data_IF_486980590457
#
_entry.id   IF_486980590457
#
_cell.length_a   1.000
_cell.length_b   1.000
_cell.length_c   1.000
_cell.angle_alpha   90.00
_cell.angle_beta   90.00
_cell.angle_gamma   90.00
#
_symmetry.space_group_name_H-M   'P 1'
#
loop_
_entity.id
_entity.type
_entity.pdbx_description
1 polymer ?
#
# COMPACT_ATOMS: atom_id res chain seq x y z
N UNK A 1 -8.73 7.50 3.88
CA UNK A 1 -7.51 6.92 4.33
C UNK A 1 -6.60 5.91 3.99
N UNK A 2 -5.23 5.73 4.41
CA UNK A 2 -4.29 5.04 2.92
C UNK A 2 -4.07 4.45 4.06
N UNK A 3 -3.32 2.90 4.40
CA UNK A 3 -2.81 2.17 5.32
C UNK A 3 -2.16 1.08 4.57
N UNK A 4 -1.31 0.49 4.34
CA UNK A 4 0.06 -0.14 3.98
C UNK A 4 -0.21 -0.97 5.29
N UNK A 5 0.49 -2.37 4.62
CA UNK A 5 0.58 -3.96 5.20
C UNK A 5 1.74 -4.15 4.73
N UNK A 6 3.11 -3.86 5.43
CA UNK A 6 4.27 -4.44 5.61
C UNK A 6 4.49 -5.76 5.93
N UNK A 7 6.11 -6.37 6.25
CA UNK A 7 6.97 -7.08 6.89
C UNK A 7 7.58 -8.13 6.13
N UNK A 8 8.18 -9.15 6.70
CA UNK A 8 8.66 -9.99 6.20
C UNK A 8 7.92 -11.06 5.68
N UNK A 9 8.50 -11.51 4.34
CA UNK A 9 7.96 -12.75 3.60
C UNK A 9 7.46 -13.78 4.28
N UNK A 10 5.93 -14.11 4.02
CA UNK A 10 5.72 -15.22 5.06
C UNK A 10 4.69 -14.64 6.40
N UNK A 11 4.77 -13.48 6.36
CA UNK A 11 4.42 -13.22 8.10
C UNK A 11 3.19 -13.25 8.18
N UNK A 12 1.90 -12.86 6.70
CA UNK A 12 0.57 -13.31 6.92
C UNK A 12 0.32 -11.66 6.35
N UNK A 13 1.26 -11.01 5.69
CA UNK A 13 0.69 -9.22 5.13
C UNK A 13 -0.30 -9.83 4.13
N UNK A 14 -0.28 -10.13 2.96
CA UNK A 14 -1.79 -10.27 2.59
C UNK A 14 -2.65 -10.86 2.71
N UNK A 15 -2.67 -11.59 4.22
CA UNK A 15 -4.00 -12.37 4.70
C UNK A 15 -4.12 -11.17 5.60
N UNK A 16 -3.53 -10.09 6.30
CA UNK A 16 -3.92 -8.97 7.14
C UNK A 16 -4.31 -7.75 6.03
N UNK A 17 -4.10 -7.35 5.45
CA UNK A 17 -4.40 -6.80 4.03
C UNK A 17 -6.07 -7.24 3.65
N UNK A 18 -6.18 -8.82 3.17
CA UNK A 18 -7.48 -9.54 2.68
C UNK A 18 -8.66 -9.21 4.06
N UNK A 19 -8.25 -9.52 5.04
CA UNK A 19 -9.02 -9.22 6.58
C UNK A 19 -9.39 -7.84 7.07
N UNK A 20 -8.66 -7.33 6.91
CA UNK A 20 -9.15 -5.98 6.99
C UNK A 20 -9.66 -5.21 6.31
N UNK A 21 -9.45 -5.66 4.93
CA UNK A 21 -10.10 -4.91 3.83
C UNK A 21 -11.48 -5.48 3.86
N UNK A 22 -11.78 -6.47 3.99
CA UNK A 22 -13.37 -7.24 3.96
C UNK A 22 -14.04 -6.52 5.66
N UNK A 23 -13.41 -6.87 6.62
CA UNK A 23 -13.64 -6.37 7.77
C UNK A 23 -14.32 -4.44 8.01
N UNK A 24 -13.34 -3.73 7.09
CA UNK A 24 -14.20 -2.51 7.12
C UNK A 24 -15.15 -2.20 5.95
N UNK A 25 -15.04 -2.66 4.83
CA UNK A 25 -16.12 -3.41 3.72
C UNK A 25 -18.01 -4.07 4.07
N UNK A 26 -17.26 -4.68 5.15
CA UNK A 26 -18.38 -5.48 6.05
C UNK A 26 -19.98 -4.37 7.00
N UNK A 27 -18.66 -3.45 7.07
CA UNK A 27 -19.18 -2.00 8.26
C UNK A 27 -19.60 -1.16 6.57
N UNK A 28 -20.17 -1.53 5.75
CA UNK A 28 -20.11 -0.56 5.07
C UNK A 28 -19.72 0.44 4.28
N UNK A 29 -18.36 0.84 4.72
CA UNK A 29 -17.20 1.58 4.32
C UNK A 29 -16.77 1.32 3.14
N UNK A 30 -16.55 2.00 2.02
CA UNK A 30 -16.03 2.41 0.93
C UNK A 30 -14.50 1.45 0.86
N UNK A 31 -14.46 0.47 0.27
CA UNK A 31 -12.77 0.02 0.14
C UNK A 31 -11.92 -0.15 -1.14
N UNK A 32 -10.75 0.87 -1.77
CA UNK A 32 -10.43 0.01 -2.59
C UNK A 32 -9.27 -0.75 -1.98
N UNK A 33 -8.75 -1.82 -2.06
CA UNK A 33 -7.54 -2.79 -2.19
C UNK A 33 -6.78 -2.59 -3.17
N UNK A 34 -5.36 -2.58 -2.75
CA UNK A 34 -4.20 -2.67 -3.72
C UNK A 34 -3.16 -3.80 -4.00
N UNK A 35 -3.11 -4.80 -4.74
CA UNK A 35 -1.89 -5.74 -4.54
C UNK A 35 -0.64 -4.73 -4.96
N UNK A 36 0.46 -4.74 -4.41
CA UNK A 36 2.08 -4.25 -4.93
C UNK A 36 2.86 -5.17 -4.09
N UNK A 37 2.41 -5.96 -4.08
CA UNK A 37 3.65 -7.50 -4.52
C UNK A 37 3.78 -7.73 -5.69
N UNK A 38 4.92 -8.06 -5.78
CA UNK A 38 5.16 -8.94 -7.30
C UNK A 38 4.69 -10.68 -7.39
N UNK A 39 4.48 -11.53 -6.06
CA UNK A 39 3.96 -11.87 -6.36
C UNK A 39 1.96 -12.36 -6.49
N UNK A 40 1.36 -11.31 -6.35
CA UNK A 40 0.04 -11.19 -6.67
C UNK A 40 -1.33 -12.13 -5.81
N UNK A 41 -0.74 -12.21 -4.45
CA UNK A 41 -1.36 -13.39 -4.03
C UNK A 41 -2.96 -12.46 -3.05
N UNK A 42 -3.38 -11.27 -3.28
CA UNK A 42 -4.59 -10.67 -2.63
C UNK A 42 -5.95 -10.58 -3.46
N UNK A 43 -5.53 -11.07 -4.44
CA UNK A 43 -7.33 -11.54 -5.19
C UNK A 43 -7.42 -13.25 -4.54
N UNK A 44 -6.44 -13.72 -4.87
CA UNK A 44 -6.53 -14.99 -4.62
C UNK A 44 -7.68 -15.42 -2.93
N UNK A 45 -6.94 -14.10 -2.14
CA UNK A 45 -7.35 -14.16 -0.36
C UNK A 45 -8.38 -13.93 -0.56
N UNK A 46 -8.92 -12.72 -1.02
CA UNK A 46 -10.19 -12.23 -1.15
C UNK A 46 -10.97 -12.79 -1.99
N UNK A 47 -11.03 -14.18 -2.35
CA UNK A 47 -12.07 -15.07 -3.07
C UNK A 47 -12.27 -14.82 -4.17
N UNK A 48 -11.52 -14.57 -5.40
CA UNK A 48 -11.95 -13.69 -6.69
C UNK A 48 -10.70 -15.11 -7.62
N UNK A 49 -11.16 -15.30 -8.55
CA UNK A 49 -10.96 -16.58 -9.51
C UNK A 49 -9.62 -16.37 -10.67
N UNK A 50 -10.02 -14.80 -10.55
CA UNK A 50 -9.01 -13.71 -11.81
C UNK A 50 -8.07 -12.92 -11.27
N UNK A 51 -7.14 -12.70 -11.46
CA UNK A 51 -6.44 -10.91 -11.42
C UNK A 51 -7.22 -10.11 -11.62
N UNK A 52 -6.86 -8.85 -11.23
CA UNK A 52 -7.20 -7.37 -12.06
C UNK A 52 -6.35 -7.32 -12.78
N UNK A 53 -6.94 -6.77 -14.05
CA UNK A 53 -5.91 -6.02 -15.25
C UNK A 53 -4.34 -5.21 -14.57
N UNK A 54 -3.31 -6.12 -14.76
CA UNK A 54 -1.78 -5.19 -14.50
C UNK A 54 -2.11 -3.74 -14.83
N UNK A 55 -1.67 -2.93 -13.20
CA UNK A 55 -1.68 -1.61 -13.69
C UNK A 55 -0.57 -1.27 -14.32
N UNK A 56 0.69 -1.71 -14.40
CA UNK A 56 1.96 -1.58 -15.01
C UNK A 56 2.02 -1.55 -16.40
N UNK A 57 0.83 -2.89 -17.37
CA UNK A 57 1.11 -2.91 -18.83
C UNK A 57 -0.22 -1.55 -18.99
N UNK A 58 -0.54 -0.65 -18.29
CA UNK A 58 -1.38 0.41 -18.46
C UNK A 58 -0.98 1.98 -18.14
N UNK A 59 0.35 1.86 -17.76
CA UNK A 59 1.28 3.04 -17.39
C UNK A 59 0.92 3.94 -17.71
N UNK A 60 1.28 3.54 -19.78
CA UNK A 60 1.02 5.07 -20.12
C UNK A 60 -0.54 5.96 -20.24
N UNK A 61 -1.17 5.01 -20.33
CA UNK A 61 -2.31 5.56 -20.27
C UNK A 61 -2.79 6.46 -18.57
N UNK A 62 -2.34 5.46 -17.77
CA UNK A 62 -2.56 6.69 -16.55
C UNK A 62 -1.78 7.61 -15.77
N UNK A 63 -0.53 7.32 -17.08
CA UNK A 63 0.28 9.01 -16.95
C UNK A 63 -0.25 9.92 -17.70
N UNK A 64 -0.84 9.79 -18.70
CA UNK A 64 -1.28 10.57 -19.94
C UNK A 64 -2.61 10.78 -19.21
N UNK A 65 -3.69 10.60 -18.48
CA UNK A 65 -4.53 10.93 -17.59
C UNK A 65 -4.32 12.00 -16.66
N UNK A 66 -3.43 11.19 -15.69
CA UNK A 66 -2.97 11.92 -14.49
C UNK A 66 -2.05 13.12 -14.87
N UNK A 67 -1.07 13.32 -15.67
CA UNK A 67 -0.88 14.24 -16.63
C UNK A 67 -1.98 15.64 -16.73
N UNK A 68 -2.68 15.06 -17.19
CA UNK A 68 -3.98 16.55 -17.56
C UNK A 68 -3.18 17.33 -18.68
N UNK A 69 -4.06 18.50 -17.97
CA UNK A 69 -3.36 20.01 -18.56
C UNK A 69 -2.04 20.44 -18.08
N UNK A 70 -1.03 19.76 -17.18
CA UNK A 70 -0.26 20.63 -16.42
C UNK A 70 1.10 20.98 -17.37
N UNK A 71 1.25 21.97 -17.67
CA UNK A 71 2.38 22.66 -18.79
C UNK A 71 4.02 22.26 -18.13
N UNK A 72 4.01 21.66 -17.20
CA UNK A 72 5.30 21.68 -16.79
C UNK A 72 5.76 20.08 -17.14
N UNK A 73 4.64 19.28 -17.75
CA UNK A 73 5.23 17.58 -18.17
C UNK A 73 4.71 17.39 -19.64
N UNK A 74 5.73 17.27 -20.19
CA UNK A 74 4.96 17.48 -21.68
C UNK A 74 4.67 16.28 -21.97
N UNK A 75 4.62 15.31 -21.73
CA UNK A 75 4.07 14.33 -22.60
C UNK A 75 4.03 13.06 -21.45
N UNK A 76 3.18 12.01 -21.52
CA UNK A 76 3.33 10.83 -20.50
C UNK A 76 4.34 10.24 -20.42
N UNK A 77 5.43 10.06 -21.82
CA UNK A 77 6.58 9.26 -21.53
C UNK A 77 7.90 10.19 -20.68
N UNK A 78 7.34 11.67 -20.46
CA UNK A 78 8.38 12.19 -19.62
C UNK A 78 8.28 12.14 -17.85
N UNK A 79 6.73 11.27 -17.32
CA UNK A 79 6.67 11.18 -16.13
C UNK A 79 7.39 9.79 -15.73
N UNK A 80 7.86 10.22 -14.71
CA UNK A 80 8.08 8.84 -13.99
C UNK A 80 7.28 8.51 -12.71
N UNK A 81 7.74 7.30 -11.90
CA UNK A 81 6.78 6.98 -10.96
C UNK A 81 6.75 7.85 -9.69
N UNK A 82 7.57 8.54 -9.29
CA UNK A 82 7.43 9.24 -8.62
C UNK A 82 6.93 11.26 -8.68
N UNK A 83 6.59 11.41 -10.09
CA UNK A 83 6.05 12.66 -10.41
C UNK A 83 5.29 13.15 -9.91
N UNK A 84 4.95 14.23 -9.06
CA UNK A 84 4.60 14.72 -8.23
C UNK A 84 3.06 15.79 -9.19
N UNK A 85 1.77 15.88 -8.89
CA UNK A 85 0.82 16.50 -9.22
C UNK A 85 1.30 18.28 -9.26
N UNK A 86 0.94 18.88 -10.53
CA UNK A 86 1.36 20.66 -10.37
C UNK A 86 -0.39 20.77 -10.77
N UNK A 87 -0.12 22.36 -10.97
CA UNK A 87 -1.24 22.81 -11.85
C UNK A 87 -1.80 22.12 -12.93
N UNK A 88 -2.84 21.70 -13.66
CA UNK A 88 -3.82 21.27 -14.48
C UNK A 88 -3.49 19.89 -14.66
N UNK A 89 -2.63 19.05 -13.49
CA UNK A 89 -3.21 17.94 -12.90
C UNK A 89 -3.89 17.21 -13.05
N UNK A 90 -4.39 16.14 -13.65
CA UNK A 90 -5.86 15.42 -13.15
C UNK A 90 -5.47 15.28 -11.42
N UNK A 91 -5.89 15.27 -10.46
CA UNK A 91 -6.24 14.97 -9.27
C UNK A 91 -7.13 13.60 -9.36
N UNK A 92 -6.94 12.28 -8.44
CA UNK A 92 -8.23 11.46 -8.60
C UNK A 92 -8.98 11.87 -6.90
N UNK A 93 -10.07 11.53 -7.01
CA UNK A 93 -11.58 11.44 -6.01
C UNK A 93 -10.73 10.07 -5.29
N UNK A 94 -11.21 9.44 -4.05
CA UNK A 94 -11.72 8.09 -4.34
C UNK A 94 -12.40 7.59 -5.05
N UNK A 95 -13.35 7.94 -5.40
CA UNK A 95 -14.86 7.70 -6.27
C UNK A 95 -13.59 6.94 -7.88
N UNK A 96 -13.09 7.91 -8.37
CA UNK A 96 -12.17 7.93 -9.26
C UNK A 96 -11.49 6.42 -9.54
N UNK A 97 -10.77 6.40 -8.12
CA UNK A 97 -10.01 5.21 -8.11
C UNK A 97 -10.86 3.61 -7.83
N UNK A 98 -11.79 4.33 -7.19
CA UNK A 98 -13.10 2.71 -7.32
C UNK A 98 -13.40 2.47 -8.79
N UNK A 99 -13.75 3.31 -9.44
CA UNK A 99 -14.12 3.13 -10.59
C UNK A 99 -12.79 2.88 -11.66
N UNK A 100 -11.84 2.26 -11.29
CA UNK A 100 -10.87 2.41 -12.25
C UNK A 100 -10.61 1.25 -12.95
N UNK A 101 -10.91 1.50 -14.62
CA UNK A 101 -11.15 0.55 -15.27
C UNK A 101 -10.72 -1.16 -15.19
N UNK A 102 -9.50 -1.19 -14.69
CA UNK A 102 -8.21 -1.88 -14.45
C UNK A 102 -8.41 -3.01 -13.40
N UNK A 103 -9.51 -2.74 -12.18
CA UNK A 103 -9.87 -3.14 -11.15
C UNK A 103 -10.98 -4.13 -11.33
N UNK A 104 -10.95 -5.01 -10.46
CA UNK A 104 -12.36 -6.12 -10.37
C UNK A 104 -13.02 -5.58 -8.74
N UNK A 105 -14.10 -5.83 -8.32
CA UNK A 105 -14.78 -5.59 -7.70
C UNK A 105 -15.13 -7.44 -7.02
N UNK A 106 -15.07 -7.32 -5.72
CA UNK A 106 -15.25 -8.45 -5.16
C UNK A 106 -16.63 -8.64 -4.53
N UNK A 107 -17.51 -9.98 -4.50
CA UNK A 107 -18.80 -10.20 -3.58
C UNK A 107 -19.00 -9.45 -2.94
N UNK A 108 -17.99 -8.83 -2.00
CA UNK A 108 -18.33 -7.95 -1.32
C UNK A 108 -18.39 -6.43 -1.18
N UNK A 109 -18.04 -6.37 -2.30
CA UNK A 109 -17.97 -4.74 -2.82
C UNK A 109 -16.75 -3.93 -2.83
N UNK A 110 -16.17 -4.37 -2.52
CA UNK A 110 -14.18 -3.55 -2.40
C UNK A 110 -14.35 -3.77 -3.99
N UNK A 111 -12.63 -2.81 -4.17
CA UNK A 111 -12.84 -3.07 -5.39
C UNK A 111 -11.36 -2.93 -5.39
N UNK A 112 -10.55 -3.83 -5.94
CA UNK A 112 -9.16 -4.58 -5.78
C UNK A 112 -8.46 -4.15 -7.64
N UNK A 113 -7.36 -3.10 -6.92
CA UNK A 113 -6.17 -2.47 -8.13
C UNK A 113 -5.23 -3.70 -7.89
N UNK A 114 -4.52 -3.94 -8.91
CA UNK A 114 -2.45 -4.98 -8.81
C UNK A 114 -1.70 -4.06 -10.01
N UNK A 115 -0.55 -4.11 -8.86
CA UNK A 115 0.51 -3.74 -10.07
C UNK A 115 0.57 -4.49 -10.94
N UNK A 116 0.63 -6.02 -10.98
CA UNK A 116 0.88 -6.94 -12.31
C UNK A 116 2.28 -7.68 -12.04
N UNK A 117 1.93 -8.97 -12.30
CA UNK A 117 3.40 -10.08 -11.92
C UNK A 117 4.60 -9.45 -12.88
N UNK A 118 5.71 -10.20 -12.53
CA UNK A 118 6.83 -10.00 -14.19
C UNK A 118 6.20 -11.27 -14.37
N UNK A 119 6.49 -10.78 -15.86
CA UNK A 119 6.50 -11.85 -17.37
C UNK A 119 7.74 -11.81 -17.89
N UNK A 120 7.63 -12.79 -18.84
CA UNK A 120 8.75 -13.39 -19.16
C UNK A 120 9.80 -12.60 -19.84
N UNK A 121 9.00 -11.43 -20.27
CA UNK A 121 9.65 -9.90 -21.21
C UNK A 121 10.11 -9.03 -19.89
N UNK A 122 10.02 -9.10 -18.95
CA UNK A 122 10.34 -8.43 -17.72
C UNK A 122 11.88 -9.05 -17.20
N UNK A 123 12.15 -10.46 -17.28
CA UNK A 123 13.18 -11.05 -16.72
C UNK A 123 14.24 -10.71 -17.63
N UNK A 124 15.60 -10.15 -16.84
CA UNK A 124 16.61 -9.57 -17.20
C UNK A 124 16.75 -8.00 -17.13
N UNK A 125 15.39 -7.12 -17.62
CA UNK A 125 15.54 -6.41 -18.12
C UNK A 125 14.38 -5.52 -17.51
N UNK A 126 13.69 -5.43 -17.03
CA UNK A 126 12.76 -4.37 -16.01
C UNK A 126 13.30 -4.59 -14.12
N UNK A 127 13.13 -3.75 -13.43
CA UNK A 127 13.11 -3.70 -12.06
C UNK A 127 11.49 -3.59 -11.67
N UNK A 128 11.55 -4.63 -10.78
CA UNK A 128 10.08 -4.71 -10.46
C UNK A 128 9.42 -3.59 -9.67
N UNK A 129 10.13 -2.34 -9.06
CA UNK A 129 10.15 -1.14 -8.32
C UNK A 129 9.28 -0.27 -10.10
N UNK A 130 9.97 -0.98 -10.92
CA UNK A 130 9.02 -0.17 -12.08
C UNK A 130 7.19 0.06 -12.09
N UNK A 131 7.07 -1.54 -12.03
CA UNK A 131 5.59 -2.09 -11.89
C UNK A 131 4.71 -1.28 -10.70
N UNK A 132 5.44 -1.42 -9.38
CA UNK A 132 5.32 -0.98 -8.51
C UNK A 132 4.64 0.74 -8.98
N UNK A 133 5.23 1.33 -9.01
CA UNK A 133 5.32 2.79 -9.59
C UNK A 133 4.08 3.23 -10.23
N UNK A 134 3.19 2.11 -10.88
CA UNK A 134 2.08 2.80 -10.96
C UNK A 134 0.77 3.00 -9.94
N UNK A 135 1.17 2.11 -8.94
CA UNK A 135 0.51 2.76 -7.66
C UNK A 135 0.97 3.63 -6.40
N UNK A 136 2.60 3.69 -6.64
CA UNK A 136 2.88 5.21 -6.41
C UNK A 136 2.13 6.59 -6.82
N UNK A 137 2.56 6.16 -8.29
CA UNK A 137 1.71 7.40 -9.12
C UNK A 137 -0.03 7.81 -8.86
N UNK A 138 -0.78 6.86 -8.68
CA UNK A 138 -2.00 6.86 -8.35
C UNK A 138 -2.28 7.73 -6.92
N UNK A 139 -1.42 7.22 -6.04
CA UNK A 139 -1.54 7.82 -4.82
C UNK A 139 -0.93 8.94 -4.51
N UNK A 140 0.51 9.03 -5.21
CA UNK A 140 1.05 10.63 -5.57
C UNK A 140 -0.85 11.80 -6.20
N UNK A 141 -1.15 11.30 -6.65
CA UNK A 141 -2.36 12.06 -7.20
C UNK A 141 -3.95 11.91 -6.70
N UNK A 142 -4.18 11.17 -5.72
CA UNK A 142 -5.65 10.62 -5.33
C UNK A 142 -5.14 11.97 -4.06
N UNK A 143 -6.61 12.33 -4.09
CA UNK A 143 -6.93 12.88 -3.04
C UNK A 143 -8.60 11.95 -2.26
N UNK A 144 -8.22 11.37 -1.13
CA UNK A 144 -8.99 10.38 -0.37
C UNK A 144 -9.69 11.32 1.09
N UNK A 145 -10.86 10.97 1.11
CA UNK A 145 -11.44 11.65 2.55
C UNK A 145 -11.58 10.89 3.78
N UNK A 146 -12.15 11.08 4.70
CA UNK A 146 -12.35 10.47 6.23
C UNK A 146 -13.17 8.94 5.57
N UNK A 147 -13.78 8.18 6.42
CA UNK A 147 -14.44 7.08 6.15
C UNK A 147 -14.33 6.61 4.39
N UNK A 148 -13.07 6.86 3.49
CA UNK A 148 -12.78 6.19 2.15
C UNK A 148 -11.48 5.48 2.48
N UNK A 149 -10.96 3.96 2.24
CA UNK A 149 -10.28 3.72 2.58
C UNK A 149 -9.53 2.81 1.61
N UNK A 150 -7.92 3.09 1.47
CA UNK A 150 -7.16 2.42 0.62
C UNK A 150 -6.37 1.70 1.00
N UNK A 151 -6.41 0.43 1.30
CA UNK A 151 -5.63 -0.86 1.76
C UNK A 151 -4.66 -1.29 1.10
N UNK A 152 -3.22 -1.25 1.09
CA UNK A 152 -2.26 -1.81 0.13
C UNK A 152 -1.69 -2.87 1.13
N UNK A 153 -1.71 -3.74 0.02
CA UNK A 153 -0.31 -5.10 0.63
C UNK A 153 0.59 -4.88 -0.19
N UNK A 154 2.28 -4.44 0.39
CA UNK A 154 3.04 -4.24 -0.35
C UNK A 154 3.89 -5.20 0.06
N UNK A 155 5.19 -5.31 -0.92
CA UNK A 155 5.93 -6.00 -1.22
C UNK A 155 6.69 -6.35 0.05
N UNK A 156 7.71 -7.57 0.42
CA UNK A 156 8.24 -7.96 1.74
C UNK A 156 9.42 -7.87 1.84
N UNK A 157 9.74 -7.08 3.10
CA UNK A 157 11.35 -6.91 3.66
C UNK A 157 11.97 -5.13 3.18
N UNK A 158 12.86 -5.33 2.85
CA UNK A 158 13.47 -3.91 2.67
C UNK A 158 12.74 -3.17 1.23
N UNK A 159 12.52 -4.42 0.58
CA UNK A 159 11.90 -3.95 -1.07
C UNK A 159 10.84 -2.79 -0.91
N UNK A 160 9.90 -2.85 -0.03
CA UNK A 160 9.06 -2.04 0.16
C UNK A 160 9.62 -0.51 0.42
N UNK A 161 10.93 0.01 0.45
CA UNK A 161 11.28 0.86 0.66
C UNK A 161 12.38 1.20 -0.45
N UNK A 162 12.24 0.71 -1.65
CA UNK A 162 12.73 1.07 -2.84
C UNK A 162 12.14 1.51 -3.62
N UNK A 163 11.12 2.77 -2.95
CA UNK A 163 10.34 3.27 -4.07
C UNK A 163 9.78 4.78 -2.84
N UNK A 164 9.24 5.65 -3.10
CA UNK A 164 8.63 6.46 -2.01
C UNK A 164 7.35 5.84 -1.81
N UNK A 165 6.24 5.02 -2.37
CA UNK A 165 5.43 4.65 -1.92
C UNK A 165 5.64 4.47 -0.12
N UNK A 166 6.17 4.13 0.53
CA UNK A 166 6.11 3.56 2.00
C UNK A 166 5.53 4.68 2.57
N UNK A 167 6.28 6.19 1.87
CA UNK A 167 5.56 7.46 2.68
C UNK A 167 4.61 7.91 2.79
N UNK A 168 3.21 7.27 1.50
CA UNK A 168 2.35 7.64 1.05
C UNK A 168 1.23 7.35 1.78
N UNK A 169 1.56 6.85 2.87
CA UNK A 169 -0.21 6.03 4.10
C UNK A 169 0.02 7.13 5.18
N UNK A 170 -1.48 7.17 5.50
CA UNK A 170 -1.70 7.84 6.94
C UNK A 170 -1.03 6.81 7.97
N UNK A 171 -1.27 5.64 7.85
CA UNK A 171 -0.52 4.76 8.91
C UNK A 171 0.11 3.48 8.31
N UNK A 172 1.09 2.88 8.50
CA UNK A 172 2.20 1.40 8.34
C UNK A 172 1.41 0.28 9.03
N UNK A 173 0.82 -0.41 8.94
CA UNK A 173 0.88 -1.75 10.19
C UNK A 173 1.78 -2.97 9.23
N UNK A 174 2.60 -3.29 10.47
CA UNK A 174 3.98 -4.18 9.89
C UNK A 174 3.78 -5.37 11.12
N UNK A 175 3.36 -6.48 10.06
CA UNK A 175 2.76 -7.60 10.31
C UNK A 175 3.96 -8.31 10.85
N UNK A 176 4.47 -9.25 12.21
CA UNK A 176 5.51 -9.49 12.56
C UNK A 176 5.13 -10.85 13.13
N UNK A 177 6.20 -12.21 12.91
CA UNK A 177 5.37 -13.45 13.68
C UNK A 177 6.59 -13.19 14.37
N UNK A 178 6.17 -14.19 15.86
CA UNK A 178 6.98 -14.03 16.91
C UNK A 178 8.46 -15.33 16.85
N UNK A 179 9.35 -14.45 16.26
CA UNK A 179 10.44 -15.04 15.53
C UNK A 179 11.94 -13.76 15.73
N UNK A 180 12.69 -14.55 16.03
CA UNK A 180 13.61 -13.71 15.58
C UNK A 180 13.42 -13.23 13.92
N UNK A 181 13.17 -13.92 13.47
CA UNK A 181 13.38 -13.71 11.77
C UNK A 181 11.83 -12.72 11.27
N UNK A 182 10.68 -12.89 12.42
CA UNK A 182 9.80 -11.86 11.77
C UNK A 182 9.60 -10.68 12.54
N UNK A 183 10.74 -10.36 13.59
CA UNK A 183 11.15 -9.06 14.03
C UNK A 183 12.05 -8.50 13.58
N UNK A 184 12.99 -9.21 12.34
CA UNK A 184 14.46 -8.41 11.94
C UNK A 184 13.99 -7.10 11.71
N UNK A 185 13.33 -7.02 10.49
CA UNK A 185 12.88 -6.06 10.05
C UNK A 185 12.03 -4.81 11.02
N UNK A 186 11.59 -4.99 11.77
CA UNK A 186 11.29 -3.92 12.43
C UNK A 186 12.19 -2.88 12.81
N UNK A 187 13.56 -2.64 13.33
CA UNK A 187 14.20 -1.75 13.40
C UNK A 187 14.32 -0.66 12.23
N UNK A 188 14.54 -1.38 11.65
CA UNK A 188 15.05 -0.62 9.99
C UNK A 188 13.26 -0.21 9.50
N UNK A 189 11.84 -0.26 9.32
CA UNK A 189 10.79 0.40 9.40
C UNK A 189 10.98 1.02 10.33
N UNK A 190 10.98 1.07 11.75
CA UNK A 190 11.08 2.03 12.89
C UNK A 190 12.18 3.35 12.29
N UNK A 191 13.10 3.10 11.89
CA UNK A 191 14.19 4.17 12.07
C UNK A 191 13.54 4.75 10.84
N UNK A 192 13.25 4.53 9.39
CA UNK A 192 12.41 4.69 8.37
C UNK A 192 11.14 5.67 8.76
N UNK A 193 10.24 5.32 9.69
CA UNK A 193 9.05 5.76 9.60
C UNK A 193 9.23 6.97 10.27
N UNK A 194 10.08 6.92 11.74
CA UNK A 194 10.24 8.05 12.60
C UNK A 194 11.26 9.21 11.29
N UNK A 195 12.39 8.57 10.30
CA UNK A 195 13.05 10.43 9.73
C UNK A 195 11.79 10.80 8.66
N UNK A 196 10.90 9.90 8.33
CA UNK A 196 9.82 10.75 6.95
C UNK A 196 8.58 10.70 7.58
N UNK A 197 8.42 10.87 9.21
CA UNK A 197 7.16 11.26 10.31
C UNK A 197 5.89 10.27 9.21
N UNK A 198 6.24 8.95 9.18
CA UNK A 198 5.45 8.29 8.67
C UNK A 198 4.81 7.36 10.11
N UNK A 199 3.73 7.29 10.41
CA UNK A 199 2.91 6.44 11.65
C UNK A 199 3.28 4.83 11.19
N UNK A 200 3.22 4.43 12.49
CA UNK A 200 3.92 2.84 12.05
C UNK A 200 3.06 2.13 13.64
N UNK A 201 2.67 1.10 13.25
CA UNK A 201 2.12 0.48 14.25
C UNK A 201 2.45 -1.10 14.02
N UNK A 202 2.78 -2.23 14.89
CA UNK A 202 3.40 -3.56 15.02
C UNK A 202 1.99 -4.31 15.33
N UNK A 203 1.59 -5.38 14.33
CA UNK A 203 0.85 -6.33 14.49
C UNK A 203 1.91 -7.92 14.63
N UNK A 204 1.09 -8.20 15.99
CA UNK A 204 2.09 -9.47 16.09
C UNK A 204 0.93 -10.78 14.92
N UNK A 205 1.36 -11.40 14.53
CA UNK A 205 0.57 -12.72 13.69
C UNK A 205 1.01 -14.10 13.77
N UNK A 206 0.23 -15.01 14.10
CA UNK A 206 0.14 -16.45 14.36
C UNK A 206 0.81 -16.34 15.47
N UNK A 207 0.21 -16.00 16.84
CA UNK A 207 0.40 -15.98 18.01
C UNK A 207 0.08 -17.12 18.72
N UNK A 208 0.76 -18.28 19.02
CA UNK A 208 -0.23 -19.43 19.86
C UNK A 208 -0.24 -19.53 21.29
N UNK A 209 0.51 -17.86 22.29
CA UNK A 209 0.12 -17.91 23.21
C UNK A 209 1.01 -16.93 23.90
N UNK A 210 0.60 -16.83 25.49
CA UNK A 210 1.40 -15.47 26.11
C UNK A 210 2.95 -15.44 26.04
N UNK A 211 3.54 -16.86 25.75
CA UNK A 211 4.90 -16.08 25.75
C UNK A 211 5.71 -15.58 24.23
N UNK A 212 4.75 -15.78 23.13
CA UNK A 212 4.88 -15.47 21.92
C UNK A 212 4.23 -13.90 21.93
N UNK A 213 3.45 -13.30 22.82
CA UNK A 213 3.02 -12.08 22.87
C UNK A 213 4.13 -11.14 24.05
N UNK A 214 4.63 -11.89 24.74
CA UNK A 214 6.06 -11.46 25.40
C UNK A 214 7.33 -11.24 24.71
N UNK A 215 7.58 -12.17 23.92
CA UNK A 215 8.71 -12.22 23.00
C UNK A 215 8.41 -11.21 21.91
N UNK A 216 7.44 -10.41 21.38
CA UNK A 216 6.76 -9.59 20.24
C UNK A 216 7.02 -8.04 21.10
N UNK A 217 6.79 -8.12 22.41
CA UNK A 217 7.14 -6.46 23.48
C UNK A 217 8.28 -6.46 23.45
N UNK A 218 8.65 -7.65 24.02
CA UNK A 218 10.67 -7.55 24.39
C UNK A 218 11.15 -6.69 22.95
N UNK A 219 10.70 -7.16 21.72
CA UNK A 219 11.68 -6.61 20.56
C UNK A 219 11.17 -5.51 20.02
N UNK A 220 9.84 -5.45 20.10
CA UNK A 220 8.85 -4.00 19.68
C UNK A 220 8.45 -3.13 20.47
N UNK A 221 8.08 -3.29 21.93
CA UNK A 221 7.89 -2.65 22.87
C UNK A 221 6.85 -2.07 22.64
N UNK A 222 6.28 -0.60 22.71
CA UNK A 222 5.19 -0.46 23.18
C UNK A 222 4.35 0.06 21.34
N UNK A 223 5.28 -0.06 20.23
CA UNK A 223 4.67 0.14 18.78
C UNK A 223 3.68 -1.67 18.62
N UNK A 224 4.26 -2.75 19.64
CA UNK A 224 2.64 -3.96 19.63
C UNK A 224 1.76 -3.60 20.03
N UNK A 225 0.94 -2.86 18.46
CA UNK A 225 -0.56 -2.64 18.90
C UNK A 225 -1.32 -3.74 19.19
N UNK A 226 -1.21 -4.65 18.57
CA UNK A 226 -2.35 -5.66 18.83
C UNK A 226 -1.63 -7.43 18.20
N UNK A 227 -2.54 -7.93 18.44
CA UNK A 227 -1.77 -9.55 17.72
C UNK A 227 -3.20 -10.32 16.72
N UNK A 228 -2.55 -11.07 15.98
CA UNK A 228 -4.18 -12.07 15.58
C UNK A 228 -3.15 -13.55 16.10
N UNK A 229 -3.98 -14.54 16.75
CA UNK A 229 -4.26 -15.84 17.44
C UNK A 229 -3.86 -16.81 16.38
N UNK A 230 -3.38 -18.03 16.37
CA UNK A 230 -3.51 -18.82 15.00
C UNK A 230 -4.79 -19.27 14.59
N UNK A 231 -5.74 -19.11 13.86
CA UNK A 231 -6.72 -18.99 13.15
C UNK A 231 -7.16 -20.51 12.29
N UNK A 232 -8.07 -21.06 12.72
CA UNK A 232 -8.23 -22.33 11.82
C UNK A 232 -9.09 -21.83 10.83
N UNK A 233 -10.13 -20.52 10.47
CA UNK A 233 -10.70 -20.20 9.63
C UNK A 233 -10.12 -19.34 8.91
N UNK A 234 -8.98 -18.52 9.18
CA UNK A 234 -7.80 -17.67 8.02
C UNK A 234 -6.97 -19.02 7.32
N UNK A 235 -6.79 -19.85 7.78
CA UNK A 235 -6.43 -21.12 7.42
C UNK A 235 -7.20 -22.09 6.34
N UNK A 236 -8.33 -22.24 6.54
CA UNK A 236 -9.58 -22.81 5.62
C UNK A 236 -9.61 -21.60 4.41
N UNK A 237 -9.73 -20.77 5.25
CA UNK A 237 -9.41 -19.02 3.68
C UNK A 237 -8.62 -19.80 2.83
N UNK A 238 -7.16 -19.54 3.42
CA UNK A 238 -6.23 -19.49 2.87
C UNK A 238 -6.27 -20.89 1.58
N UNK A 239 -7.02 -22.03 2.28
CA UNK A 239 -7.06 -23.45 1.34
C UNK A 239 -8.32 -23.41 0.15
N UNK A 240 -8.95 -22.10 0.21
CA UNK A 240 -10.13 -22.03 -0.56
C UNK A 240 -11.47 -22.12 -0.37
N UNK A 241 -11.52 -22.36 0.90
CA UNK A 241 -12.88 -22.77 1.68
C UNK A 241 -13.52 -21.93 1.49
N UNK A 242 -14.95 -21.59 2.10
CA UNK A 242 -15.42 -21.11 2.25
C UNK A 242 -15.34 -20.31 3.64
N UNK A 243 -15.37 -18.90 3.37
CA UNK A 243 -14.74 -18.26 4.82
C UNK A 243 -15.99 -16.58 5.09
N UNK A 244 -15.98 -16.56 6.29
CA UNK A 244 -16.86 -15.36 6.91
C UNK A 244 -16.33 -14.40 7.67
N UNK A 245 -16.10 -13.62 8.03
CA UNK A 245 -15.67 -12.98 8.99
C UNK A 245 -16.66 -13.14 10.54
N UNK A 246 -17.64 -13.97 10.22
CA UNK A 246 -17.93 -14.27 11.90
C UNK A 246 -17.28 -15.89 11.89
N UNK A 247 -16.77 -16.29 11.00
CA UNK A 247 -16.03 -17.54 11.92
C UNK A 247 -14.16 -17.13 12.30
N UNK A 248 -14.36 -16.18 12.27
CA UNK A 248 -12.81 -15.61 12.89
C UNK A 248 -13.08 -15.65 14.09
N UNK A 249 -12.40 -16.37 15.07
CA UNK A 249 -12.33 -16.16 16.85
C UNK A 249 -12.30 -14.86 17.16
N UNK A 250 -13.17 -14.13 18.72
CA UNK A 250 -13.59 -13.49 19.06
C UNK A 250 -11.96 -12.24 18.63
N UNK A 251 -11.16 -12.64 19.57
CA UNK A 251 -9.82 -11.99 19.48
C UNK A 251 -9.14 -11.50 18.35
N UNK A 252 -9.28 -12.08 17.42
CA UNK A 252 -8.79 -11.99 15.86
C UNK A 252 -9.90 -10.78 15.12
N UNK A 253 -11.80 -11.00 15.42
CA UNK A 253 -12.15 -9.92 14.96
C UNK A 253 -12.02 -8.89 16.14
N UNK A 254 -11.88 -8.53 17.20
CA UNK A 254 -11.52 -7.73 17.88
C UNK A 254 -9.74 -6.88 17.38
N UNK A 255 -9.26 -8.01 17.20
CA UNK A 255 -7.83 -7.09 16.74
C UNK A 255 -8.29 -6.42 15.41
N UNK A 256 -8.83 -6.72 14.60
CA UNK A 256 -9.27 -5.82 13.07
C UNK A 256 -9.97 -4.79 13.50
N UNK A 257 -10.85 -4.71 14.27
CA UNK A 257 -11.62 -3.44 15.32
C UNK A 257 -11.20 -2.73 15.78
N UNK A 258 -9.48 -3.27 15.99
CA UNK A 258 -8.63 -2.04 16.77
C UNK A 258 -7.56 -1.74 15.95
N UNK A 259 -7.27 -2.20 14.96
CA UNK A 259 -6.48 -1.53 13.39
C UNK A 259 -7.49 -0.64 12.91
N UNK A 260 -8.71 -0.87 12.74
CA UNK A 260 -10.24 0.06 11.99
C UNK A 260 -9.73 1.20 12.94
N UNK A 261 -9.68 1.21 14.25
CA UNK A 261 -10.24 2.63 15.17
C UNK A 261 -8.52 3.32 15.36
N UNK A 262 -7.71 2.41 15.20
CA UNK A 262 -6.01 3.36 15.52
C UNK A 262 -6.01 4.15 13.76
N UNK A 263 -6.34 3.60 12.40
CA UNK A 263 -6.17 4.17 11.48
C UNK A 263 -7.28 5.43 11.62
N UNK A 264 -8.54 5.11 11.91
CA UNK A 264 -9.34 5.97 12.21
C UNK A 264 -9.45 7.44 12.62
N UNK A 265 -8.11 7.02 13.45
CA UNK A 265 -7.80 8.16 14.66
C UNK A 265 -6.81 8.84 14.11
N UNK A 266 -6.33 8.50 12.97
CA UNK A 266 -4.79 9.32 12.44
C UNK A 266 -5.47 10.68 11.60
N UNK A 267 -4.90 11.69 12.01
CA UNK A 267 -5.09 12.69 10.96
C UNK A 267 -4.38 12.90 9.42
N UNK A 268 -4.84 13.13 8.72
CA UNK A 268 -4.71 13.26 7.10
C UNK A 268 -3.76 14.27 7.54
N UNK A 269 -2.09 13.86 7.16
CA UNK A 269 -1.12 14.88 6.84
C UNK A 269 -1.14 15.37 5.17
N UNK A 270 -1.57 16.33 4.31
CA UNK A 270 -1.90 16.84 2.89
C UNK A 270 -0.04 17.59 3.23
N UNK A 271 0.28 18.45 3.78
CA UNK A 271 1.07 18.64 3.69
C UNK A 271 2.51 17.61 3.72
N UNK A 272 2.46 17.02 4.71
CA UNK A 272 3.35 15.96 4.54
C UNK A 272 3.94 15.16 3.28
N UNK A 273 2.78 14.94 2.82
CA UNK A 273 2.52 14.08 1.40
C UNK A 273 2.84 14.67 0.48
N UNK A 274 2.75 15.85 0.44
CA UNK A 274 2.91 16.98 -1.04
C UNK A 274 4.57 17.44 -0.69
N UNK A 275 5.31 17.15 0.56
CA UNK A 275 6.36 17.58 1.11
C UNK A 275 7.43 16.47 0.39
N UNK A 276 6.89 15.21 0.74
CA UNK A 276 7.51 14.07 0.47
C UNK A 276 7.50 13.33 -0.40
N UNK A 277 6.22 14.01 -1.55
CA UNK A 277 5.90 13.58 -2.99
C UNK A 277 7.27 14.56 -3.58
N UNK A 278 7.23 15.61 -3.85
CA UNK A 278 8.56 16.11 -4.07
C UNK A 278 9.86 15.84 -3.62
N UNK A 279 9.95 15.65 -2.50
CA UNK A 279 11.29 14.76 -2.17
C UNK A 279 12.05 13.90 -2.68
N UNK A 280 11.32 13.12 -2.81
CA UNK A 280 10.72 11.62 -3.54
C UNK A 280 11.10 11.26 -4.71
N UNK A 281 10.55 12.42 -5.71
CA UNK A 281 10.89 12.76 -7.00
C UNK A 281 12.10 13.33 -7.47
N UNK A 282 12.34 14.58 -6.62
CA UNK A 282 14.00 15.20 -6.94
C UNK A 282 14.98 14.38 -6.21
N UNK A 283 14.89 13.21 -5.97
CA UNK A 283 15.80 12.22 -5.07
C UNK A 283 16.10 11.37 -6.39
N UNK A 284 14.98 11.15 -7.40
CA UNK A 284 14.96 9.92 -8.25
C UNK A 284 15.67 10.56 -9.27
N UNK A 285 15.16 12.11 -9.78
CA UNK A 285 15.62 12.78 -10.74
C UNK A 285 17.27 12.70 -11.04
N UNK A 286 17.34 13.36 -9.10
CA UNK A 286 19.05 12.98 -9.40
C UNK A 286 19.83 12.14 -10.03
N UNK A 287 19.43 10.50 -9.19
CA UNK A 287 19.95 9.21 -8.85
C UNK A 287 20.05 8.66 -10.32
N UNK A 288 19.09 8.75 -11.37
CA UNK A 288 19.09 8.29 -12.44
C UNK A 288 17.93 8.52 -13.79
N UNK A 289 17.02 9.06 -13.09
CA UNK A 289 15.70 9.44 -13.79
C UNK A 289 16.09 10.42 -14.86
N UNK A 290 17.14 11.74 -14.34
CA UNK A 290 17.80 12.78 -15.41
C UNK A 290 18.11 12.03 -16.53
N UNK A 291 19.29 11.39 -16.37
CA UNK A 291 19.82 10.46 -17.25
C UNK A 291 18.91 9.38 -18.30
N UNK A 292 17.93 8.93 -17.56
CA UNK A 292 17.26 8.00 -18.69
C UNK A 292 16.31 9.04 -19.53
N UNK A 293 15.65 9.99 -18.98
CA UNK A 293 14.89 11.27 -19.59
C UNK A 293 15.64 11.61 -20.55
N UNK A 294 16.72 12.26 -20.42
CA UNK A 294 17.72 13.22 -20.89
C UNK A 294 16.99 14.54 -20.75
N UNK A 295 16.31 14.99 -19.31
CA UNK A 295 15.61 16.07 -19.15
C UNK A 295 15.71 16.08 -17.66
N UNK A 296 15.78 17.26 -17.29
CA UNK A 296 15.95 17.76 -15.85
C UNK A 296 14.06 17.97 -14.90
N UNK A 297 13.96 16.60 -14.79
CA UNK A 297 12.53 16.22 -14.04
C UNK A 297 12.32 17.29 -12.63
N UNK A 298 13.42 17.72 -12.02
CA UNK A 298 13.08 19.29 -11.16
C UNK A 298 12.18 20.25 -11.80
N UNK A 299 12.16 20.18 -12.89
CA UNK A 299 11.61 21.40 -13.78
C UNK A 299 9.73 21.16 -13.76
N UNK A 300 9.23 19.51 -13.41
CA UNK A 300 8.42 19.25 -13.58
C UNK A 300 7.31 19.61 -11.89
N UNK A 301 8.59 19.71 -10.83
CA UNK A 301 7.93 20.34 -9.74
C UNK A 301 7.20 21.52 -9.66
N UNK A 302 6.35 22.13 -9.69
CA UNK A 302 5.36 23.09 -9.12
C UNK A 302 5.37 23.64 -8.07
N UNK A 303 6.24 24.77 -7.48
CA UNK A 303 6.65 25.44 -6.11
C UNK A 303 4.92 26.30 -5.60
N UNK A 304 4.56 26.12 -6.87
CA UNK A 304 3.22 26.94 -5.88
C UNK A 304 2.04 26.24 -5.83
N UNK A 305 2.09 24.86 -5.78
CA UNK A 305 0.65 23.58 -6.08
C UNK A 305 0.90 23.22 -4.22
N UNK A 306 -0.22 23.26 -3.87
CA UNK A 306 -0.67 23.21 -2.75
C UNK A 306 -1.24 21.53 -2.89
N UNK A 307 -0.85 20.53 -2.54
CA UNK A 307 -1.46 19.09 -2.52
C UNK A 307 -2.35 18.94 -1.26
N UNK A 308 -3.84 18.61 -1.43
CA UNK A 308 -4.70 18.37 -0.41
C UNK A 308 -6.17 18.83 -1.49
N UNK A 309 -7.54 18.70 -0.55
CA UNK A 309 -8.91 19.07 -1.40
C UNK A 309 -9.04 20.64 -1.27
#
# INVERSE_FOLDING_TARGET
MRVAFVGKGGSGKTTMSALFARHVASQGAPVVAMDADINQHLALVLGLDRQPEPLGAHLTEIKDRLRGANPRISSAAAMVKTTPPGRGSTLLSFKDLAADPYGLTTPEGLRLLATGPFTEEDLGVACYHSKVGAVELLLNHLIDGPGEYVVVDMTAGADSFASGLFTRFDLTFLVAEPTRQGVSVYRQYRDYAAKYDVALAVIGNKVHDRSDVDFLREHVGDDLLTWMEHSAAVRAMEQGRHFTLDDLEPVNADALSLLRKTLDEQEKDWERFGRQTVEFHLRNARAWANERTGTDLAEQVDPDFVYGP
#
